data_IF_565839873443
#
_entry.id   IF_565839873443
#
_cell.length_a   1.000
_cell.length_b   1.000
_cell.length_c   1.000
_cell.angle_alpha   90.00
_cell.angle_beta   90.00
_cell.angle_gamma   90.00
#
_symmetry.space_group_name_H-M   'P 1'
#
loop_
_entity.id
_entity.type
_entity.pdbx_description
1 polymer ?
#
# COMPACT_ATOMS: atom_id res chain seq x y z
N UNK A 1 -11.27 0.40 -25.29
CA UNK A 1 -11.95 1.44 -26.13
C UNK A 1 -13.01 2.54 -25.32
N UNK A 2 -12.89 2.26 -23.93
CA UNK A 2 -14.28 3.01 -23.62
C UNK A 2 -13.91 4.56 -23.06
N UNK A 3 -12.76 4.33 -22.48
CA UNK A 3 -12.06 5.60 -21.73
C UNK A 3 -10.60 5.73 -22.08
N UNK A 4 -9.66 6.80 -21.92
CA UNK A 4 -8.51 7.29 -22.08
C UNK A 4 -7.94 6.50 -21.13
N UNK A 5 -6.60 5.97 -21.07
CA UNK A 5 -5.46 6.49 -19.91
C UNK A 5 -5.19 7.88 -19.10
N UNK A 6 -5.63 7.08 -17.71
CA UNK A 6 -5.25 8.38 -16.83
C UNK A 6 -4.15 8.97 -17.02
N UNK A 7 -3.85 9.97 -16.57
CA UNK A 7 -2.82 10.69 -16.45
C UNK A 7 -2.79 11.82 -14.99
N UNK A 8 -1.59 11.90 -14.88
CA UNK A 8 -1.08 12.31 -13.90
C UNK A 8 0.10 13.60 -13.89
N UNK A 9 -0.27 14.69 -13.32
CA UNK A 9 0.37 15.94 -13.76
C UNK A 9 1.18 16.28 -12.51
N UNK A 10 2.29 15.98 -12.60
CA UNK A 10 3.44 16.72 -11.05
C UNK A 10 3.98 17.98 -11.53
N UNK A 11 3.62 18.82 -10.55
CA UNK A 11 4.44 19.92 -10.84
C UNK A 11 5.30 20.63 -9.08
N UNK A 12 6.62 20.91 -9.40
CA UNK A 12 7.28 20.91 -8.74
C UNK A 12 7.33 22.71 -8.33
N UNK A 13 7.07 23.08 -6.77
CA UNK A 13 7.10 24.08 -5.90
C UNK A 13 8.38 24.30 -5.95
N UNK A 14 9.11 25.73 -5.38
CA UNK A 14 10.23 26.50 -5.65
C UNK A 14 10.83 25.79 -4.30
N UNK A 15 10.05 25.44 -3.31
CA UNK A 15 10.35 25.15 -2.31
C UNK A 15 10.64 23.45 -2.01
N UNK A 16 10.41 22.63 -3.24
CA UNK A 16 10.75 21.37 -3.53
C UNK A 16 9.29 20.19 -3.27
N UNK A 17 8.37 21.29 -3.12
CA UNK A 17 6.75 20.44 -2.88
C UNK A 17 6.35 20.36 -3.59
N UNK A 18 5.78 19.28 -4.09
CA UNK A 18 4.77 18.25 -5.00
C UNK A 18 3.42 18.74 -5.22
N UNK A 19 2.62 19.25 -6.18
CA UNK A 19 1.42 19.20 -6.43
C UNK A 19 1.55 17.96 -7.33
N UNK A 20 -0.14 17.44 -7.61
CA UNK A 20 -0.68 16.45 -8.02
C UNK A 20 -2.02 16.43 -8.96
N UNK A 21 -1.72 16.64 -10.20
CA UNK A 21 -3.22 17.03 -10.78
C UNK A 21 -3.40 15.95 -11.44
N UNK A 22 -4.40 15.37 -11.53
CA UNK A 22 -5.47 14.38 -12.55
C UNK A 22 -6.16 14.36 -13.16
N UNK A 23 -6.09 13.51 -14.44
CA UNK A 23 -7.10 13.67 -15.39
C UNK A 23 -7.30 11.79 -15.64
N UNK A 24 -8.58 11.82 -14.51
CA UNK A 24 -9.37 10.49 -14.62
C UNK A 24 -10.66 10.44 -14.26
N UNK A 25 -11.52 10.92 -15.32
CA UNK A 25 -13.06 11.06 -15.17
C UNK A 25 -13.13 11.13 -16.44
N UNK A 26 -14.13 10.08 -16.86
CA UNK A 26 -13.47 8.76 -16.65
C UNK A 26 -11.79 8.26 -17.32
N UNK A 27 -11.82 7.12 -16.21
CA UNK A 27 -10.59 6.64 -17.35
C UNK A 27 -10.33 5.03 -17.09
N UNK A 28 -9.35 4.89 -18.19
CA UNK A 28 -9.69 3.16 -18.21
C UNK A 28 -9.21 1.96 -17.42
N UNK A 29 -8.48 2.47 -16.44
CA UNK A 29 -7.97 1.75 -14.97
C UNK A 29 -9.74 1.48 -13.94
N UNK A 30 -10.44 2.80 -13.84
CA UNK A 30 -11.37 2.83 -13.15
C UNK A 30 -12.44 1.62 -14.09
N UNK A 31 -12.72 1.46 -14.84
CA UNK A 31 -13.60 0.52 -15.60
C UNK A 31 -13.11 -0.69 -15.75
N UNK A 32 -12.11 -1.56 -15.17
CA UNK A 32 -11.52 -2.73 -14.96
C UNK A 32 -12.25 -3.51 -13.92
N UNK A 33 -12.84 -4.41 -14.40
CA UNK A 33 -14.42 -5.13 -13.70
C UNK A 33 -13.75 -6.56 -13.35
N UNK A 34 -14.17 -7.05 -12.16
CA UNK A 34 -13.94 -8.30 -11.63
C UNK A 34 -13.85 -9.81 -12.71
N UNK A 35 -14.66 -9.85 -13.61
CA UNK A 35 -14.47 -10.21 -14.99
C UNK A 35 -13.22 -10.24 -15.20
N UNK A 36 -13.05 -9.49 -15.89
CA UNK A 36 -11.42 -9.51 -16.31
C UNK A 36 -10.04 -10.16 -15.32
N UNK A 37 -9.96 -10.42 -14.25
CA UNK A 37 -8.94 -11.35 -13.60
C UNK A 37 -9.07 -12.78 -14.26
N UNK A 38 -7.98 -13.07 -14.64
CA UNK A 38 -7.85 -14.35 -14.52
C UNK A 38 -6.68 -14.79 -13.66
N UNK A 39 -7.31 -15.65 -13.08
CA UNK A 39 -6.97 -17.09 -12.14
C UNK A 39 -5.95 -17.14 -12.29
N UNK A 40 -5.65 -17.25 -13.34
CA UNK A 40 -4.10 -17.64 -13.95
C UNK A 40 -2.79 -17.23 -13.34
N UNK A 41 -2.75 -15.76 -13.53
CA UNK A 41 -2.24 -14.84 -12.87
C UNK A 41 -2.08 -15.04 -11.72
N UNK A 42 -2.75 -15.76 -10.81
CA UNK A 42 -2.32 -15.87 -8.91
C UNK A 42 -1.38 -17.25 -9.47
N UNK A 43 -1.34 -18.13 -9.84
CA UNK A 43 -0.88 -19.71 -9.77
C UNK A 43 0.83 -19.81 -8.74
N UNK A 44 1.37 -18.57 -9.65
CA UNK A 44 2.90 -19.26 -9.13
C UNK A 44 2.97 -17.71 -8.19
N UNK A 45 2.07 -16.88 -8.08
CA UNK A 45 2.43 -15.52 -7.68
C UNK A 45 3.18 -15.15 -6.13
N UNK A 46 4.15 -14.71 -6.14
CA UNK A 46 4.56 -14.58 -4.82
C UNK A 46 3.65 -13.31 -3.54
N UNK A 47 3.14 -12.42 -4.55
CA UNK A 47 2.26 -11.16 -3.70
C UNK A 47 1.12 -10.74 -5.05
N UNK A 48 -0.06 -10.12 -4.10
CA UNK A 48 -0.59 -8.97 -4.71
C UNK A 48 -0.38 -8.18 -3.95
N UNK A 49 0.35 -7.00 -4.76
CA UNK A 49 0.55 -5.47 -4.18
C UNK A 49 -0.19 -4.40 -4.19
N UNK A 50 -1.49 -3.87 -3.81
CA UNK A 50 -2.11 -2.58 -4.15
C UNK A 50 -1.87 -1.44 -3.30
N UNK A 51 -3.14 -0.43 -3.82
CA UNK A 51 -3.21 1.37 -3.53
C UNK A 51 -4.43 1.45 -3.15
N UNK A 52 -4.57 2.22 -2.20
CA UNK A 52 -5.76 3.22 -2.18
C UNK A 52 -6.10 3.79 -3.69
N UNK A 53 -5.23 4.57 -4.63
CA UNK A 53 -5.45 5.26 -5.68
C UNK A 53 -6.32 4.87 -6.56
N UNK A 54 -7.42 2.89 -6.44
CA UNK A 54 -8.23 3.06 -7.33
C UNK A 54 -9.05 1.93 -6.84
N UNK A 55 -9.24 2.52 -4.96
CA UNK A 55 -10.09 1.75 -4.51
C UNK A 55 -11.43 2.77 -4.53
N UNK A 56 -11.48 3.98 -5.44
CA UNK A 56 -12.95 4.73 -5.25
C UNK A 56 -13.69 4.29 -6.12
N UNK A 57 -14.84 4.24 -5.23
CA UNK A 57 -16.29 3.74 -5.72
C UNK A 57 -16.32 3.71 -8.02
N UNK A 58 -16.28 2.34 -8.35
CA UNK A 58 -15.71 1.54 -9.14
C UNK A 58 -15.86 0.20 -9.11
N UNK A 59 -16.11 -0.44 -10.77
CA UNK A 59 -15.46 -1.80 -11.35
C UNK A 59 -14.29 -2.09 -10.75
N UNK A 60 -13.31 -1.02 -10.86
CA UNK A 60 -11.70 -1.48 -10.31
C UNK A 60 -11.95 -1.95 -8.71
N UNK A 61 -12.78 -1.46 -8.05
CA UNK A 61 -12.68 -1.66 -6.31
C UNK A 61 -13.41 -2.92 -5.87
N UNK A 62 -14.33 -3.44 -7.45
CA UNK A 62 -14.44 -4.52 -7.08
C UNK A 62 -13.45 -5.84 -7.67
N UNK A 63 -12.84 -5.42 -8.65
CA UNK A 63 -11.69 -5.99 -9.07
C UNK A 63 -10.29 -6.37 -8.24
N UNK A 64 -10.27 -5.34 -7.30
CA UNK A 64 -9.04 -5.55 -6.53
C UNK A 64 -9.94 -6.11 -4.95
N UNK A 65 -11.01 -6.58 -5.07
CA UNK A 65 -11.92 -8.00 -3.80
C UNK A 65 -11.72 -9.19 -4.52
N UNK A 66 -12.02 -9.20 -5.72
CA UNK A 66 -11.75 -10.36 -6.16
C UNK A 66 -10.03 -11.05 -6.51
N UNK A 67 -9.36 -9.66 -6.83
CA UNK A 67 -7.79 -9.95 -6.70
C UNK A 67 -7.22 -10.45 -5.31
N UNK A 68 -8.21 -9.61 -4.70
CA UNK A 68 -7.06 -10.47 -3.15
C UNK A 68 -7.93 -11.80 -2.89
N UNK A 69 -8.93 -12.14 -2.78
CA UNK A 69 -9.49 -13.17 -2.60
C UNK A 69 -9.12 -14.31 -3.63
N UNK A 70 -8.74 -14.25 -4.68
CA UNK A 70 -7.83 -15.23 -6.01
C UNK A 70 -6.35 -15.21 -5.26
N UNK A 71 -5.57 -14.21 -4.96
CA UNK A 71 -4.03 -14.30 -4.24
C UNK A 71 -4.25 -14.68 -3.24
N UNK A 72 -4.86 -15.08 -2.10
CA UNK A 72 -5.31 -15.58 -0.93
C UNK A 72 -5.44 -17.29 -0.80
N UNK A 73 -6.52 -17.34 -2.22
CA UNK A 73 -6.71 -19.01 -2.31
C UNK A 73 -5.34 -19.93 -3.05
N UNK A 74 -4.18 -18.79 -3.47
CA UNK A 74 -3.25 -18.62 -4.39
C UNK A 74 -1.87 -19.45 -3.03
N UNK A 75 -2.30 -18.67 -1.90
CA UNK A 75 -1.36 -18.88 -0.75
C UNK A 75 -0.55 -17.20 -1.30
N UNK A 76 -0.74 -16.59 -2.05
CA UNK A 76 0.30 -15.06 -2.30
C UNK A 76 -0.22 -14.43 -0.93
N UNK A 77 1.11 -13.14 -0.79
CA UNK A 77 1.11 -12.88 0.43
C UNK A 77 0.44 -11.87 -0.71
N UNK A 78 -0.69 -10.81 0.44
CA UNK A 78 -1.77 -9.37 0.62
C UNK A 78 -0.67 -8.38 0.74
N UNK A 79 -0.05 -7.25 -0.27
CA UNK A 79 0.64 -6.37 0.56
C UNK A 79 0.01 -4.99 0.02
N UNK A 80 -0.53 -4.26 1.21
CA UNK A 80 -1.03 -2.64 0.92
C UNK A 80 -0.71 -1.63 1.52
N UNK A 81 -0.32 -0.65 0.10
CA UNK A 81 -0.35 0.55 0.79
C UNK A 81 -1.23 1.67 0.60
N UNK A 82 -1.57 2.00 1.64
CA UNK A 82 -2.32 3.46 1.49
C UNK A 82 -2.23 4.25 0.20
N UNK A 83 -0.99 4.83 0.08
CA UNK A 83 -0.65 5.85 -0.58
C UNK A 83 -1.52 6.82 -0.47
N UNK A 84 -1.91 7.92 0.35
CA UNK A 84 -3.16 8.57 0.30
C UNK A 84 -2.91 9.55 -0.97
N UNK A 85 -4.01 9.73 -1.82
CA UNK A 85 -4.07 11.06 -3.07
C UNK A 85 -5.37 11.57 -2.55
N UNK A 86 -5.61 12.09 -1.84
CA UNK A 86 -6.73 13.20 -1.40
C UNK A 86 -7.54 13.79 -2.43
N UNK A 87 -6.46 14.29 -3.61
CA UNK A 87 -7.62 15.15 -4.84
C UNK A 87 -8.25 13.91 -5.32
N UNK A 88 -8.12 12.93 -5.52
CA UNK A 88 -8.36 11.36 -6.26
C UNK A 88 -9.77 11.03 -5.54
N UNK A 89 -10.60 11.49 -4.09
CA UNK A 89 -11.95 11.18 -3.35
C UNK A 89 -12.74 12.31 -3.44
N UNK A 90 -14.10 12.14 -3.71
CA UNK A 90 -14.67 13.14 -3.21
C UNK A 90 -14.72 13.60 -2.02
N UNK A 91 -14.02 13.04 -0.82
CA UNK A 91 -14.22 13.70 0.67
C UNK A 91 -12.96 12.84 1.26
N UNK A 92 -12.21 13.19 2.20
CA UNK A 92 -11.38 12.60 3.18
C UNK A 92 -11.69 11.61 3.81
N UNK A 93 -13.31 11.52 4.44
CA UNK A 93 -13.58 10.39 5.43
C UNK A 93 -13.97 9.35 4.52
N UNK A 94 -14.52 9.42 3.12
CA UNK A 94 -14.85 8.20 2.45
C UNK A 94 -13.55 7.91 1.88
N UNK A 95 -12.28 8.17 1.99
CA UNK A 95 -10.89 7.89 1.56
C UNK A 95 -10.74 6.89 2.81
N UNK A 96 -10.85 7.23 4.19
CA UNK A 96 -9.83 6.90 5.39
C UNK A 96 -10.86 5.92 5.47
N UNK A 97 -12.34 5.50 5.37
CA UNK A 97 -13.35 4.29 5.92
C UNK A 97 -12.83 3.61 4.27
N UNK A 98 -12.71 3.53 3.53
CA UNK A 98 -12.47 2.72 2.63
C UNK A 98 -10.79 1.76 2.96
N UNK A 99 -10.19 2.64 3.10
CA UNK A 99 -8.61 2.34 3.52
C UNK A 99 -8.88 1.46 4.67
N UNK A 100 -9.58 2.08 5.51
CA UNK A 100 -9.64 1.06 6.68
C UNK A 100 -10.90 -0.05 6.53
N UNK A 101 -11.33 -0.67 5.79
CA UNK A 101 -12.02 -1.70 5.30
C UNK A 101 -11.26 -2.53 4.55
N UNK A 102 -10.70 -2.26 3.47
CA UNK A 102 -9.87 -2.93 3.00
C UNK A 102 -7.82 -2.91 3.40
N UNK A 103 -7.73 -2.47 4.78
CA UNK A 103 -6.48 -2.41 5.33
C UNK A 103 -6.74 -4.24 6.34
N UNK A 104 -7.45 -4.82 6.80
CA UNK A 104 -7.58 -6.10 7.06
C UNK A 104 -7.72 -7.52 6.41
N UNK A 105 -7.50 -6.70 5.09
CA UNK A 105 -7.46 -7.96 3.82
C UNK A 105 -6.25 -8.17 3.65
N UNK A 106 -5.20 -7.37 4.00
CA UNK A 106 -3.52 -7.52 3.75
C UNK A 106 -2.97 -8.15 5.07
N UNK A 107 -1.60 -8.49 4.34
CA UNK A 107 -0.86 -9.53 5.22
C UNK A 107 0.12 -8.58 5.49
N UNK A 108 0.66 -7.69 5.41
CA UNK A 108 1.68 -6.36 5.01
C UNK A 108 1.07 -5.42 4.89
N UNK A 109 1.01 -4.52 6.18
CA UNK A 109 0.57 -2.97 5.76
C UNK A 109 1.63 -2.43 5.77
N UNK A 110 2.27 -1.17 4.44
CA UNK A 110 2.92 0.05 4.82
C UNK A 110 2.51 1.30 5.07
N UNK A 111 2.51 1.95 6.28
CA UNK A 111 1.84 3.10 6.19
C UNK A 111 3.52 4.09 6.28
N UNK A 112 3.30 5.21 5.90
CA UNK A 112 3.62 6.40 6.46
C UNK A 112 3.49 7.18 7.72
N UNK A 113 4.36 7.74 8.15
CA UNK A 113 4.52 8.93 9.27
C UNK A 113 3.39 9.89 8.91
N UNK A 114 3.38 10.42 7.75
CA UNK A 114 1.90 11.80 7.25
C UNK A 114 0.55 10.67 7.50
N UNK A 115 0.82 9.27 6.95
CA UNK A 115 -0.41 8.57 6.74
C UNK A 115 -0.98 7.94 7.82
N UNK A 116 -0.42 7.65 9.14
CA UNK A 116 -0.47 7.25 10.30
C UNK A 116 -1.90 7.82 11.04
N UNK A 117 -1.68 9.38 11.14
CA UNK A 117 -2.54 9.78 12.44
C UNK A 117 -3.61 10.23 11.45
N UNK A 118 -3.77 10.21 10.13
CA UNK A 118 -5.23 10.47 9.23
C UNK A 118 -5.52 9.36 9.43
N UNK A 119 -5.28 7.78 9.05
CA UNK A 119 -5.83 6.64 9.37
C UNK A 119 -6.62 6.39 10.74
N UNK A 120 -5.28 6.62 11.61
CA UNK A 120 -5.52 6.27 13.09
C UNK A 120 -6.18 7.08 14.50
N UNK A 121 -6.13 7.91 14.09
CA UNK A 121 -6.32 9.52 14.88
C UNK A 121 -5.17 9.95 15.94
N UNK A 122 -4.08 9.36 15.85
CA UNK A 122 -3.15 9.59 16.54
C UNK A 122 -1.63 9.17 15.48
N UNK A 123 -0.45 10.07 15.86
CA UNK A 123 0.32 10.21 15.25
C UNK A 123 1.59 9.27 16.15
N UNK A 124 1.15 8.32 17.29
CA UNK A 124 2.06 7.99 17.71
C UNK A 124 1.54 5.66 17.28
N UNK A 125 2.59 5.41 17.01
CA UNK A 125 2.84 4.43 15.89
C UNK A 125 2.43 3.18 17.12
N UNK A 126 3.04 3.26 18.40
CA UNK A 126 2.50 2.29 19.56
C UNK A 126 1.68 2.33 19.82
N UNK A 127 0.76 3.33 20.34
CA UNK A 127 -0.57 3.02 20.11
C UNK A 127 -1.43 3.22 18.97
N UNK A 128 -0.72 2.98 17.79
CA UNK A 128 -1.54 2.90 16.81
C UNK A 128 -2.23 1.27 16.37
N UNK A 129 -0.70 0.47 16.63
CA UNK A 129 -0.07 -0.50 16.29
C UNK A 129 -1.71 -1.71 16.75
N UNK A 130 -2.18 -1.55 17.73
CA UNK A 130 -3.93 -2.19 17.97
C UNK A 130 -4.85 -2.42 16.69
N UNK A 131 -4.90 -1.19 16.34
CA UNK A 131 -5.74 -1.05 15.07
C UNK A 131 -5.22 -1.19 13.92
N UNK A 132 -4.01 -1.28 13.55
CA UNK A 132 -3.31 -1.64 12.12
C UNK A 132 -2.89 -3.06 12.23
N UNK A 133 -2.71 -3.85 13.55
CA UNK A 133 -3.03 -4.95 13.14
C UNK A 133 -4.22 -5.86 12.98
N UNK A 134 -4.98 -4.96 12.76
CA UNK A 134 -6.70 -5.80 12.02
C UNK A 134 -6.77 -6.48 11.01
N UNK A 135 -7.86 -7.61 11.23
CA UNK A 135 -7.73 -8.88 10.04
C UNK A 135 -6.57 -9.89 10.07
N UNK A 136 -6.08 -9.82 8.66
CA UNK A 136 -5.23 -10.93 8.41
C UNK A 136 -3.72 -10.17 8.05
N UNK A 137 -3.18 -8.44 9.05
CA UNK A 137 -2.55 -8.06 9.11
C UNK A 137 -1.55 -8.89 10.01
N UNK A 138 -0.13 -9.33 9.43
CA UNK A 138 0.94 -9.70 10.01
C UNK A 138 2.46 -9.26 10.32
N UNK A 139 2.01 -8.17 9.18
CA UNK A 139 3.41 -7.50 9.39
C UNK A 139 3.04 -5.96 9.22
N UNK A 140 3.50 -4.62 10.00
CA UNK A 140 3.62 -3.40 9.57
C UNK A 140 4.40 -2.76 9.63
N UNK A 141 4.55 -1.82 8.26
CA UNK A 141 5.92 -1.49 7.70
C UNK A 141 5.58 -0.06 8.06
N UNK A 142 6.44 0.64 9.15
CA UNK A 142 6.05 2.21 9.29
C UNK A 142 7.47 2.96 8.58
N UNK A 143 7.28 3.99 7.71
CA UNK A 143 7.95 4.61 7.23
C UNK A 143 8.24 6.21 7.53
N UNK A 144 9.29 6.66 7.78
CA UNK A 144 9.77 8.05 8.71
C UNK A 144 10.31 8.71 7.38
N UNK A 145 10.50 9.01 6.33
CA UNK A 145 11.26 9.47 5.01
C UNK A 145 12.72 9.13 5.85
N UNK A 146 13.11 10.10 6.28
CA UNK A 146 14.76 10.61 6.01
C UNK A 146 15.24 9.97 7.90
N UNK A 147 14.32 9.78 8.89
CA UNK A 147 14.42 9.33 9.83
C UNK A 147 14.66 7.93 9.99
N UNK A 148 14.05 6.48 8.58
CA UNK A 148 14.54 5.38 8.69
C UNK A 148 12.85 4.77 8.73
N UNK A 149 12.45 3.38 8.71
CA UNK A 149 11.86 2.63 8.67
C UNK A 149 11.84 1.66 9.61
N UNK A 150 10.67 1.06 10.45
CA UNK A 150 10.32 0.60 11.81
C UNK A 150 9.55 -0.69 10.79
N UNK A 151 9.80 -2.19 10.97
CA UNK A 151 8.89 -2.85 10.90
C UNK A 151 8.40 -3.77 12.46
N UNK A 152 7.02 -4.03 12.23
CA UNK A 152 6.21 -4.68 13.87
C UNK A 152 5.71 -5.62 13.53
N UNK A 153 6.15 -6.81 13.78
CA UNK A 153 5.09 -7.96 14.04
C UNK A 153 4.49 -7.79 15.02
N UNK A 154 3.56 -8.94 15.42
CA UNK A 154 2.82 -8.48 16.75
C UNK A 154 4.17 -9.19 17.90
N UNK A 155 4.86 -9.57 18.28
CA UNK A 155 5.83 -10.41 18.98
C UNK A 155 7.36 -9.36 19.30
N UNK A 156 7.42 -8.46 17.64
CA UNK A 156 8.91 -8.51 17.47
C UNK A 156 8.70 -7.02 16.55
N UNK A 157 9.98 -6.09 17.21
CA UNK A 157 10.33 -4.97 15.74
C UNK A 157 11.75 -4.73 15.31
N UNK A 158 12.08 -3.73 14.27
CA UNK A 158 12.91 -3.78 13.82
C UNK A 158 12.87 -2.32 13.18
N UNK A 159 14.24 -1.63 13.57
CA UNK A 159 14.54 -0.28 13.01
C UNK A 159 16.08 -0.48 12.09
N UNK A 160 15.48 -0.01 10.79
CA UNK A 160 16.24 0.33 10.11
C UNK A 160 17.02 2.20 10.00
N UNK A 161 17.59 2.75 10.09
CA UNK A 161 18.41 3.67 9.34
C UNK A 161 18.35 4.28 8.07
N UNK A 162 17.80 5.47 7.71
CA UNK A 162 17.97 6.09 6.26
C UNK A 162 19.55 6.13 5.95
N UNK A 163 19.52 6.04 4.91
CA UNK A 163 21.19 6.44 4.87
C UNK A 163 20.84 7.76 3.90
N UNK A 164 22.05 8.78 4.46
CA UNK A 164 21.93 10.00 4.17
C UNK A 164 22.36 10.26 2.72
N UNK A 165 21.28 10.36 2.00
CA UNK A 165 21.16 11.30 0.19
C UNK A 165 21.47 12.59 0.08
N UNK A 166 21.30 13.03 -0.81
CA UNK A 166 21.15 14.45 -1.35
C UNK A 166 19.86 13.97 -2.21
N UNK A 167 18.69 14.40 -1.64
CA UNK A 167 17.25 13.80 -2.71
C UNK A 167 17.19 15.38 -3.44
N UNK A 168 16.90 14.72 -4.78
CA UNK A 168 16.65 15.83 -5.68
C UNK A 168 14.97 15.70 -5.94
N UNK A 169 14.74 14.29 -6.03
CA UNK A 169 13.31 13.70 -6.14
C UNK A 169 13.05 12.92 -5.15
N UNK A 170 11.70 12.59 -4.47
CA UNK A 170 11.25 11.68 -3.82
C UNK A 170 10.20 10.81 -4.29
N UNK A 171 9.44 10.96 -5.69
CA UNK A 171 8.38 10.25 -6.18
C UNK A 171 9.22 9.02 -6.69
N UNK A 172 8.19 7.78 -6.02
CA UNK A 172 8.09 6.26 -6.01
C UNK A 172 9.64 6.05 -4.87
N UNK A 173 9.87 7.16 -3.79
CA UNK A 173 10.49 6.19 -3.09
C UNK A 173 9.80 4.97 -2.01
N UNK A 174 8.63 5.46 -1.73
CA UNK A 174 7.69 4.39 -0.52
C UNK A 174 7.05 2.77 -1.98
N UNK A 175 7.12 3.49 -3.20
CA UNK A 175 7.02 2.35 -4.64
C UNK A 175 8.68 1.54 -4.27
N UNK A 176 9.37 2.38 -4.34
CA UNK A 176 10.89 1.57 -4.25
C UNK A 176 11.27 0.90 -3.18
N UNK A 177 11.27 1.18 -1.97
CA UNK A 177 10.76 0.97 -0.69
C UNK A 177 10.05 -0.64 -0.73
N UNK A 178 8.73 -0.62 -0.48
CA UNK A 178 7.74 -1.62 -0.63
C UNK A 178 8.02 -3.09 -1.58
N UNK A 179 8.62 -2.60 -2.80
CA UNK A 179 8.98 -3.04 -3.91
C UNK A 179 10.48 -4.19 -3.59
N UNK A 180 11.44 -3.78 -2.98
CA UNK A 180 12.76 -4.03 -2.51
C UNK A 180 12.25 -4.82 -1.33
N UNK A 181 11.42 -4.69 -0.40
CA UNK A 181 11.46 -5.39 0.67
C UNK A 181 10.49 -6.54 0.25
N UNK A 182 9.23 -6.50 -0.71
CA UNK A 182 8.69 -8.13 -1.65
C UNK A 182 9.50 -8.91 -2.23
N UNK A 183 10.68 -8.01 -3.04
CA UNK A 183 11.66 -9.23 -3.30
C UNK A 183 12.73 -9.68 -2.50
N UNK A 184 13.17 -9.28 -1.84
CA UNK A 184 13.95 -9.51 -0.61
C UNK A 184 12.62 -10.41 0.34
N UNK A 185 11.76 -10.41 0.36
CA UNK A 185 11.15 -11.94 0.99
C UNK A 185 10.85 -12.65 0.03
N UNK A 186 10.43 -12.76 -1.30
CA UNK A 186 10.45 -13.63 -2.38
C UNK A 186 12.08 -14.34 -2.48
N UNK A 187 13.12 -13.72 -2.39
CA UNK A 187 14.40 -14.41 -2.75
C UNK A 187 14.55 -15.02 -1.04
N UNK A 188 14.11 -14.47 0.15
CA UNK A 188 14.21 -15.57 1.34
C UNK A 188 13.32 -16.94 1.69
N UNK A 189 12.21 -16.95 0.19
CA UNK A 189 11.25 -18.12 0.75
C UNK A 189 10.38 -17.97 1.55
N UNK A 190 10.03 -16.36 1.89
CA UNK A 190 8.97 -15.92 3.54
C UNK A 190 7.64 -16.55 2.76
N UNK A 191 6.78 -17.11 3.35
CA UNK A 191 5.70 -17.35 2.71
C UNK A 191 4.59 -16.86 3.97
N UNK A 192 3.12 -17.00 3.66
CA UNK A 192 2.17 -15.91 4.78
C UNK A 192 2.37 -16.15 6.45
N UNK A 193 2.76 -17.50 6.45
CA UNK A 193 2.79 -18.43 7.72
C UNK A 193 4.06 -17.94 8.75
N UNK A 194 4.77 -17.11 7.55
CA UNK A 194 6.21 -16.73 8.17
C UNK A 194 6.13 -15.76 8.80
N UNK A 195 5.23 -14.60 7.80
CA UNK A 195 5.91 -13.56 8.43
C UNK A 195 5.65 -12.68 9.88
N UNK A 196 4.51 -13.36 10.81
CA UNK A 196 4.91 -13.37 12.13
C UNK A 196 5.65 -13.82 13.09
N UNK A 197 6.84 -14.76 12.52
CA UNK A 197 7.85 -15.40 12.68
C UNK A 197 9.12 -14.77 12.42
N UNK A 198 9.08 -13.77 11.39
CA UNK A 198 10.31 -12.61 11.07
C UNK A 198 10.51 -11.65 12.21
N UNK A 199 12.14 -12.48 12.36
CA UNK A 199 13.10 -11.80 13.68
C UNK A 199 13.73 -10.97 13.38
N UNK A 200 14.36 -9.84 14.07
CA UNK A 200 15.53 -9.50 13.99
C UNK A 200 16.66 -9.82 13.79
N UNK A 201 17.28 -10.40 12.81
CA UNK A 201 18.61 -11.11 12.61
C UNK A 201 19.84 -10.23 11.83
#
# INVERSE_FOLDING_TARGET
DKANTALAFVSLEEDGNRTFSFYRKPSADLLYAPEQIDLAWFRDAFALHFCSVSLVDSPMRHAHLAAIGAAREAGAIVSFDPNLRFPLWPDREMLRQTVLQFLPLSNILKVSDEELEFLTGTADIEAALPQLFAGDVQLVLYTCGSKGAYAYTRAAHAFAPCQKVRAVDTTGAGDGFIGSFLWQLSRDGVTVDKLEKLSCK
#
